data_IF_503578992279
#
_entry.id   IF_503578992279
#
_cell.length_a   1.000
_cell.length_b   1.000
_cell.length_c   1.000
_cell.angle_alpha   90.00
_cell.angle_beta   90.00
_cell.angle_gamma   90.00
#
_symmetry.space_group_name_H-M   'P 1'
#
loop_
_entity.id
_entity.type
_entity.pdbx_description
1 polymer ?
#
# COMPACT_ATOMS: atom_id res chain seq x y z
N UNK A 1 -28.40 -6.02 25.66
CA UNK A 1 -27.38 -5.02 25.01
C UNK A 1 -26.75 -5.66 23.44
N UNK A 2 -26.35 -4.27 22.68
CA UNK A 2 -25.85 -4.58 21.10
C UNK A 2 -24.79 -4.44 21.71
N UNK A 3 -23.79 -5.88 21.01
CA UNK A 3 -22.29 -5.53 20.93
C UNK A 3 -21.96 -4.63 19.52
N UNK A 4 -21.69 -3.40 20.44
CA UNK A 4 -20.90 -2.04 20.02
C UNK A 4 -19.24 -3.07 19.29
N UNK A 5 -19.67 -3.50 17.72
CA UNK A 5 -18.66 -4.12 17.18
C UNK A 5 -17.85 -2.84 17.18
N UNK A 6 -17.13 -2.51 17.85
CA UNK A 6 -15.80 -2.08 17.89
C UNK A 6 -15.16 -2.02 16.56
N UNK A 7 -15.03 -1.28 15.38
CA UNK A 7 -14.28 -1.55 14.54
C UNK A 7 -13.00 -2.35 14.34
N UNK A 8 -12.43 -3.02 14.10
CA UNK A 8 -11.56 -3.89 14.32
C UNK A 8 -10.56 -3.21 12.95
N UNK A 9 -9.56 -2.70 14.07
CA UNK A 9 -8.47 -1.43 13.30
C UNK A 9 -7.64 -2.51 12.17
N UNK A 10 -7.61 -1.48 10.70
CA UNK A 10 -7.47 -2.06 9.76
C UNK A 10 -6.06 -3.07 10.21
N UNK A 11 -5.15 -1.74 11.15
CA UNK A 11 -3.87 -3.03 11.51
C UNK A 11 -4.02 -3.97 11.97
N UNK A 12 -5.13 -4.97 12.63
CA UNK A 12 -5.50 -5.82 12.52
C UNK A 12 -4.79 -6.86 11.47
N UNK A 13 -5.53 -6.35 10.55
CA UNK A 13 -5.48 -7.11 9.31
C UNK A 13 -4.27 -7.38 8.10
N UNK A 14 -3.24 -6.27 8.35
CA UNK A 14 -1.77 -5.88 7.92
C UNK A 14 -0.82 -6.87 8.77
N UNK A 15 -0.91 -8.18 7.46
CA UNK A 15 0.36 -8.76 8.09
C UNK A 15 1.66 -8.55 7.72
N UNK A 16 1.58 -7.83 6.88
CA UNK A 16 2.97 -7.66 7.02
C UNK A 16 3.27 -6.18 6.22
N UNK A 17 4.17 -5.56 7.39
CA UNK A 17 4.71 -4.47 7.26
C UNK A 17 6.41 -4.00 7.17
N UNK A 18 7.32 -5.10 6.83
CA UNK A 18 8.68 -4.57 6.77
C UNK A 18 8.69 -5.62 5.36
N UNK A 19 9.77 -5.46 4.39
CA UNK A 19 10.23 -6.68 3.38
C UNK A 19 8.71 -6.82 2.77
N UNK A 20 8.13 -6.89 2.47
CA UNK A 20 6.50 -7.39 2.19
C UNK A 20 6.85 -7.13 0.08
N UNK A 21 5.76 -8.61 -0.60
CA UNK A 21 6.25 -8.18 -1.68
C UNK A 21 5.26 -7.34 -2.23
N UNK A 22 6.04 -6.74 -3.44
CA UNK A 22 4.94 -6.01 -4.47
C UNK A 22 3.84 -6.16 -4.99
N UNK A 23 3.31 -7.41 -4.74
CA UNK A 23 1.65 -7.90 -4.71
C UNK A 23 1.21 -7.14 -3.97
N UNK A 24 1.75 -7.89 -2.57
CA UNK A 24 0.85 -7.39 -0.87
C UNK A 24 0.77 -5.80 -1.31
N UNK A 25 1.54 -5.45 -1.65
CA UNK A 25 1.14 -3.96 -1.61
C UNK A 25 -0.09 -3.44 -2.34
N UNK A 26 0.32 -4.08 -3.87
CA UNK A 26 -0.64 -4.06 -4.65
C UNK A 26 -2.17 -4.33 -4.12
N UNK A 27 -2.24 -5.34 -3.48
CA UNK A 27 -3.51 -5.71 -2.83
C UNK A 27 -4.15 -4.64 -1.72
N UNK A 28 -3.17 -4.33 -1.47
CA UNK A 28 -3.65 -3.18 0.05
C UNK A 28 -4.27 -1.34 -0.97
N UNK A 29 -3.72 -1.42 -2.15
CA UNK A 29 -4.08 -0.37 -3.24
C UNK A 29 -5.26 -0.54 -3.66
N UNK A 30 -5.80 -1.82 -3.81
CA UNK A 30 -6.92 -2.65 -4.63
C UNK A 30 -7.77 -2.60 -3.52
N UNK A 31 -7.63 -2.86 -2.22
CA UNK A 31 -8.47 -2.94 -1.36
C UNK A 31 -9.26 -1.34 -1.03
N UNK A 32 -8.01 0.10 -1.18
CA UNK A 32 -8.72 1.16 -1.13
C UNK A 32 -7.76 1.44 0.41
N UNK A 33 -6.74 0.78 1.02
CA UNK A 33 -6.53 0.49 1.77
C UNK A 33 -4.73 1.59 2.28
N UNK A 34 -4.06 2.07 0.99
CA UNK A 34 -3.61 2.59 0.83
C UNK A 34 -4.22 4.21 0.39
N UNK A 35 -3.14 5.25 0.82
CA UNK A 35 -3.57 6.97 0.22
C UNK A 35 -2.75 6.97 -0.35
N UNK A 36 -1.48 6.99 -0.38
CA UNK A 36 -0.50 7.19 -1.02
C UNK A 36 0.78 6.13 -1.55
N UNK A 37 1.40 6.36 -2.57
CA UNK A 37 2.56 5.40 -2.72
C UNK A 37 3.69 6.17 -3.69
N UNK A 38 4.80 5.86 -2.66
CA UNK A 38 6.16 6.70 -3.41
C UNK A 38 7.12 5.38 -3.66
N UNK A 39 8.63 5.94 -4.35
CA UNK A 39 9.86 4.84 -4.01
C UNK A 39 10.85 5.66 -3.57
N UNK A 40 11.47 4.81 -2.75
CA UNK A 40 12.85 5.02 -1.95
C UNK A 40 13.76 4.22 -2.47
N UNK A 41 15.28 4.53 -2.33
CA UNK A 41 16.44 4.09 -2.72
C UNK A 41 16.60 2.99 -2.14
N UNK A 42 17.06 2.25 -2.27
CA UNK A 42 17.56 1.04 -1.64
C UNK A 42 19.10 1.03 -1.65
N UNK A 43 20.06 0.68 -0.89
CA UNK A 43 21.50 0.21 -0.61
C UNK A 43 22.50 0.28 -1.39
N UNK A 44 21.69 -0.42 -2.28
CA UNK A 44 22.50 -1.36 -3.61
C UNK A 44 21.87 -0.81 -4.94
N UNK A 45 22.78 -0.07 -5.50
CA UNK A 45 22.31 0.55 -6.72
C UNK A 45 21.31 0.28 -7.93
N UNK A 46 20.58 0.73 -8.62
CA UNK A 46 19.15 0.29 -9.44
C UNK A 46 17.97 -0.37 -8.54
N UNK A 47 18.32 -0.94 -7.07
CA UNK A 47 17.23 -1.36 -6.45
C UNK A 47 16.71 -0.27 -5.87
N UNK A 48 15.31 -0.11 -5.45
CA UNK A 48 14.12 0.53 -4.73
C UNK A 48 13.16 -0.16 -4.18
N UNK A 49 12.77 0.34 -3.53
CA UNK A 49 11.55 -0.27 -2.92
C UNK A 49 10.16 0.96 -2.55
N UNK A 50 9.20 0.14 -2.92
CA UNK A 50 7.83 1.04 -2.63
C UNK A 50 7.78 0.96 -0.92
N UNK A 51 6.83 2.38 -0.88
CA UNK A 51 6.65 2.66 0.28
C UNK A 51 4.83 2.90 0.00
N UNK A 52 4.08 2.36 0.76
CA UNK A 52 2.73 3.07 0.90
C UNK A 52 1.98 3.51 2.38
N UNK A 53 1.50 4.50 2.36
CA UNK A 53 0.95 5.12 3.48
C UNK A 53 -0.35 4.66 3.21
N UNK A 54 -1.05 4.08 4.45
CA UNK A 54 -2.57 3.26 4.53
C UNK A 54 -3.54 4.55 4.77
N UNK A 55 -4.63 4.07 5.27
CA UNK A 55 -5.97 4.91 5.88
C UNK A 55 -5.32 5.65 6.98
N UNK A 56 -5.12 4.99 7.84
CA UNK A 56 -4.69 4.86 9.20
C UNK A 56 -3.19 5.89 9.36
N UNK A 57 -2.51 6.02 8.62
CA UNK A 57 -0.99 6.50 8.61
C UNK A 57 0.17 5.97 8.55
N UNK A 58 -0.11 4.72 8.84
CA UNK A 58 1.03 3.58 9.19
C UNK A 58 1.49 3.25 7.73
N UNK A 59 2.70 2.90 7.43
CA UNK A 59 3.45 2.63 6.20
C UNK A 59 3.71 1.05 6.36
N UNK A 60 3.58 0.45 5.31
CA UNK A 60 4.56 -0.81 4.75
C UNK A 60 5.30 -0.65 3.64
N UNK A 61 6.53 -1.24 3.94
CA UNK A 61 7.57 -1.20 3.14
C UNK A 61 7.66 -2.35 2.17
N UNK A 62 8.01 -2.70 0.78
CA UNK A 62 8.22 -3.81 -0.14
C UNK A 62 9.36 -4.03 -0.01
N UNK A 63 9.77 -5.01 -0.44
CA UNK A 63 11.67 -5.38 -0.34
C UNK A 63 12.02 -4.29 -0.75
N UNK A 64 13.40 -4.78 -1.24
CA UNK A 64 14.04 -4.05 -2.47
C UNK A 64 13.85 -4.87 -4.05
N UNK A 65 13.66 -4.52 -5.18
CA UNK A 65 13.87 -4.45 -6.66
C UNK A 65 14.02 -3.97 -7.05
N UNK A 66 14.49 -4.61 -8.66
CA UNK A 66 14.85 -3.51 -9.58
C UNK A 66 14.07 -2.67 -9.90
N UNK A 67 14.80 -1.55 -9.98
CA UNK A 67 13.93 -0.26 -10.89
C UNK A 67 13.00 -0.77 -11.80
N UNK A 68 12.72 -1.94 -12.53
CA UNK A 68 12.01 -2.15 -13.61
C UNK A 68 10.98 -2.88 -13.27
N UNK A 69 10.69 -3.46 -12.00
CA UNK A 69 10.18 -3.74 -11.28
C UNK A 69 8.95 -3.00 -10.55
N UNK A 70 9.98 -2.16 -9.60
CA UNK A 70 9.20 -0.81 -9.27
C UNK A 70 8.02 -0.06 -10.42
N UNK A 71 8.97 0.31 -11.55
CA UNK A 71 8.21 1.11 -12.04
C UNK A 71 7.28 0.23 -12.76
N UNK A 72 6.62 -0.55 -12.86
CA UNK A 72 5.37 -1.34 -13.09
C UNK A 72 4.86 -1.30 -11.78
N UNK A 73 4.92 -2.03 -10.71
CA UNK A 73 4.09 -1.73 -9.77
C UNK A 73 3.52 -0.51 -9.12
N UNK A 74 4.71 0.20 -9.05
CA UNK A 74 4.06 1.60 -8.69
C UNK A 74 2.95 2.52 -9.44
N UNK A 75 2.89 2.12 -10.67
CA UNK A 75 1.27 2.51 -11.91
C UNK A 75 0.72 1.81 -11.16
N UNK A 76 0.47 0.60 -11.45
CA UNK A 76 -0.73 0.07 -10.63
C UNK A 76 -0.96 0.23 -9.96
N UNK A 77 -0.55 0.29 -8.67
CA UNK A 77 -0.55 1.02 -6.98
C UNK A 77 -1.29 2.40 -7.36
N UNK A 78 -0.70 3.65 -8.09
CA UNK A 78 -0.98 4.54 -8.18
C UNK A 78 -3.11 4.71 -9.31
N UNK A 79 -3.21 3.84 -9.79
CA UNK A 79 -4.24 3.31 -10.46
C UNK A 79 -4.92 3.26 -9.85
N UNK A 80 -4.86 2.09 -8.21
CA UNK A 80 -5.92 1.72 -7.70
C UNK A 80 -6.06 2.49 -6.80
N UNK A 81 -5.08 3.47 -6.51
CA UNK A 81 -5.19 4.74 -5.50
C UNK A 81 -6.30 5.68 -5.54
N UNK A 82 -6.17 5.86 -7.13
CA UNK A 82 -6.64 6.85 -7.84
C UNK A 82 -8.32 6.38 -8.07
N UNK A 83 -8.56 5.48 -8.71
CA UNK A 83 -9.83 4.58 -8.56
C UNK A 83 -10.81 4.69 -7.55
N UNK A 84 -9.96 4.58 -6.05
CA UNK A 84 -10.57 4.50 -4.70
C UNK A 84 -11.14 6.03 -4.77
N UNK A 85 -10.14 6.77 -4.44
CA UNK A 85 -10.33 8.36 -4.19
C UNK A 85 -11.35 8.83 -5.08
N UNK A 86 -11.50 8.33 -6.47
CA UNK A 86 -12.92 8.88 -7.19
C UNK A 86 -14.50 8.21 -6.92
N UNK A 87 -14.04 7.00 -6.11
CA UNK A 87 -15.22 5.79 -5.76
C UNK A 87 -16.30 6.83 -4.45
N UNK A 88 -15.08 6.77 -3.45
CA UNK A 88 -15.54 8.24 -2.23
C UNK A 88 -15.69 9.30 -2.62
N UNK A 89 -15.39 9.57 -4.06
CA UNK A 89 -16.33 11.02 -4.19
C UNK A 89 -17.40 10.93 -4.66
N UNK A 90 -17.65 9.95 -4.68
CA UNK A 90 -19.31 9.45 -5.51
C UNK A 90 -20.46 9.57 -4.31
N UNK A 91 -19.69 9.11 -3.17
CA UNK A 91 -20.79 8.18 -2.21
C UNK A 91 -20.87 9.86 -1.60
#
# INVERSE_FOLDING_TARGET
MKQDKVPQSVSEYIVCREDCTLQFLEALAMNGLAVRAYIEECSRKNFQRIVIELINGEKVYSKCYFREEIATSIRIINVYIGYARSKNLRE
#
